data_IF_400431933442
#
_entry.id   IF_400431933442
#
_cell.length_a   1.000
_cell.length_b   1.000
_cell.length_c   1.000
_cell.angle_alpha   90.00
_cell.angle_beta   90.00
_cell.angle_gamma   90.00
#
_symmetry.space_group_name_H-M   'P 1'
#
loop_
_entity.id
_entity.type
_entity.pdbx_description
1 polymer ?
#
# COMPACT_ATOMS: atom_id res chain seq x y z
N UNK A 1 6.44 -9.38 -21.89
CA UNK A 1 6.61 -8.18 -22.24
C UNK A 1 6.70 -7.24 -20.77
N UNK A 2 5.78 -7.46 -19.90
CA UNK A 2 5.52 -6.91 -18.65
C UNK A 2 6.94 -7.02 -17.97
N UNK A 3 7.50 -8.59 -17.65
CA UNK A 3 8.47 -9.07 -16.68
C UNK A 3 10.21 -8.04 -17.14
N UNK A 4 10.02 -8.07 -18.72
CA UNK A 4 11.03 -7.12 -19.12
C UNK A 4 11.59 -5.98 -18.54
N UNK A 5 9.98 -5.08 -18.81
CA UNK A 5 10.04 -4.35 -18.28
C UNK A 5 10.29 -3.92 -16.49
N UNK A 6 9.51 -4.61 -15.71
CA UNK A 6 10.08 -4.46 -14.43
C UNK A 6 11.60 -5.08 -14.28
N UNK A 7 11.96 -5.98 -14.72
CA UNK A 7 13.51 -6.08 -14.64
C UNK A 7 14.54 -5.34 -15.06
N UNK A 8 13.89 -3.94 -16.10
CA UNK A 8 14.80 -3.16 -16.54
C UNK A 8 14.54 -1.84 -15.40
N UNK A 9 13.16 -1.59 -14.99
CA UNK A 9 12.88 -0.74 -13.72
C UNK A 9 13.75 -1.15 -12.38
N UNK A 10 13.75 -2.21 -12.49
CA UNK A 10 14.99 -2.49 -11.11
C UNK A 10 16.35 -2.52 -11.26
N UNK A 11 16.73 -2.89 -12.84
CA UNK A 11 18.51 -1.98 -12.86
C UNK A 11 18.10 -0.33 -12.81
N UNK A 12 17.29 -0.39 -13.00
CA UNK A 12 17.46 1.37 -13.21
C UNK A 12 17.36 1.73 -11.81
N UNK A 13 16.52 1.34 -10.72
CA UNK A 13 16.19 1.84 -9.55
C UNK A 13 17.74 1.60 -9.06
N UNK A 14 18.26 0.33 -9.19
CA UNK A 14 19.81 0.51 -8.62
C UNK A 14 20.92 1.17 -8.64
N UNK A 15 20.66 1.44 -10.25
CA UNK A 15 21.54 2.45 -11.00
C UNK A 15 21.42 3.61 -10.09
N UNK A 16 20.58 4.14 -10.17
CA UNK A 16 19.87 5.66 -9.19
C UNK A 16 20.17 6.03 -8.20
N UNK A 17 20.06 4.44 -7.25
CA UNK A 17 20.38 4.21 -6.04
C UNK A 17 21.91 4.17 -5.60
N UNK A 18 22.78 4.05 -6.31
CA UNK A 18 24.11 3.58 -6.47
C UNK A 18 24.71 4.97 -6.77
N UNK A 19 24.09 5.99 -8.12
CA UNK A 19 24.09 7.34 -8.34
C UNK A 19 24.13 8.47 -6.98
N UNK A 20 22.93 8.06 -6.67
CA UNK A 20 22.76 9.09 -5.10
C UNK A 20 23.63 8.53 -3.95
N UNK A 21 24.50 7.75 -4.07
CA UNK A 21 25.45 7.06 -2.95
C UNK A 21 24.40 6.15 -1.77
N UNK A 22 23.33 5.84 -1.90
CA UNK A 22 22.88 5.88 -0.53
C UNK A 22 23.57 4.69 0.09
N UNK A 23 22.69 4.31 1.04
CA UNK A 23 23.38 3.13 2.11
C UNK A 23 22.73 1.86 1.27
N UNK A 24 24.80 0.79 1.19
CA UNK A 24 23.55 -0.53 0.48
C UNK A 24 22.87 -1.36 1.23
N UNK A 25 22.74 -1.40 2.50
CA UNK A 25 21.75 -2.28 3.16
C UNK A 25 20.21 -1.77 2.46
N UNK A 26 20.00 -0.51 3.09
CA UNK A 26 18.92 -0.13 2.33
C UNK A 26 18.15 -0.26 1.30
N UNK A 27 19.01 -0.23 0.31
CA UNK A 27 19.08 0.07 -1.12
C UNK A 27 18.48 -1.92 -1.37
N UNK A 28 19.05 -2.45 -0.35
CA UNK A 28 18.63 -4.32 -1.13
C UNK A 28 17.57 -4.44 -0.40
N UNK A 29 17.22 -3.90 1.11
CA UNK A 29 16.07 -4.38 1.66
C UNK A 29 14.95 -3.73 1.33
N UNK A 30 14.96 -2.44 0.50
CA UNK A 30 14.16 -1.84 -0.63
C UNK A 30 13.72 -2.53 -1.74
N UNK A 31 14.57 -2.60 -2.39
CA UNK A 31 14.65 -3.72 -3.72
C UNK A 31 13.73 -5.03 -3.42
N UNK A 32 14.33 -5.87 -2.29
CA UNK A 32 13.69 -6.92 -1.59
C UNK A 32 12.39 -7.18 -1.50
N UNK A 33 11.77 -5.75 -0.85
CA UNK A 33 10.42 -5.46 -0.50
C UNK A 33 9.94 -4.72 -2.01
N UNK A 34 9.99 -4.41 -2.97
CA UNK A 34 9.95 -3.76 -4.53
C UNK A 34 9.52 -5.23 -4.84
N UNK A 35 10.37 -6.34 -5.16
CA UNK A 35 10.49 -7.67 -5.73
C UNK A 35 9.07 -8.47 -5.43
N UNK A 36 8.95 -8.62 -3.89
CA UNK A 36 7.98 -9.62 -3.41
C UNK A 36 6.75 -8.89 -3.94
N UNK A 37 6.36 -7.61 -3.38
CA UNK A 37 5.24 -7.02 -3.94
C UNK A 37 4.80 -6.92 -5.47
N UNK A 38 5.78 -6.84 -6.07
CA UNK A 38 5.19 -6.81 -7.47
C UNK A 38 5.28 -8.18 -8.21
N UNK A 39 5.75 -9.78 -7.25
CA UNK A 39 5.24 -10.35 -7.68
C UNK A 39 4.23 -11.11 -7.00
N UNK A 40 4.17 -10.58 -5.95
CA UNK A 40 2.40 -10.96 -5.65
C UNK A 40 1.36 -10.31 -5.97
N UNK A 41 1.38 -9.10 -6.82
CA UNK A 41 0.24 -8.64 -7.91
C UNK A 41 0.79 -9.08 -8.94
N UNK A 42 1.16 -9.44 -9.76
CA UNK A 42 1.58 -10.33 -10.83
C UNK A 42 0.66 -11.80 -10.63
N UNK A 43 1.10 -12.19 -9.46
CA UNK A 43 0.35 -13.33 -9.31
C UNK A 43 -1.05 -13.61 -9.05
N UNK A 44 -1.58 -12.18 -8.31
CA UNK A 44 -3.06 -11.52 -8.35
C UNK A 44 -3.68 -11.78 -9.38
N UNK A 45 -2.86 -11.38 -10.64
CA UNK A 45 -3.77 -11.50 -12.27
C UNK A 45 -4.16 -12.96 -12.65
N UNK A 46 -5.04 -12.78 -13.84
CA UNK A 46 -5.13 -14.06 -14.59
C UNK A 46 -3.59 -14.08 -15.09
N UNK A 47 -3.25 -13.17 -15.70
CA UNK A 47 -1.63 -14.21 -16.91
C UNK A 47 -0.32 -14.92 -15.83
N UNK A 48 -0.85 -13.97 -14.54
CA UNK A 48 0.63 -14.30 -13.73
C UNK A 48 0.00 -15.73 -12.81
N UNK A 49 -0.95 -15.92 -12.58
CA UNK A 49 -1.74 -17.60 -11.87
C UNK A 49 -1.26 -18.77 -12.95
N UNK A 50 -0.93 -18.36 -14.18
CA UNK A 50 -0.85 -19.68 -14.85
C UNK A 50 0.33 -20.33 -15.08
N UNK A 51 1.38 -20.15 -13.95
CA UNK A 51 2.17 -20.62 -13.20
C UNK A 51 3.52 -20.28 -14.07
N UNK A 52 3.25 -18.95 -15.47
CA UNK A 52 4.30 -18.79 -16.27
C UNK A 52 5.15 -17.58 -15.54
N UNK A 53 4.66 -16.95 -14.24
CA UNK A 53 5.67 -15.90 -13.41
C UNK A 53 6.15 -16.73 -12.45
N UNK A 54 5.82 -17.76 -11.36
CA UNK A 54 6.52 -18.26 -10.74
C UNK A 54 7.77 -18.81 -10.72
N UNK A 55 8.08 -19.17 -11.68
CA UNK A 55 9.51 -19.97 -11.84
C UNK A 55 10.83 -18.90 -12.34
N UNK A 56 10.05 -17.78 -12.79
CA UNK A 56 10.84 -16.76 -12.80
C UNK A 56 10.22 -15.03 -12.22
N UNK A 57 9.86 -15.01 -11.12
CA UNK A 57 9.53 -14.27 -10.45
C UNK A 57 11.14 -12.89 -10.20
N UNK A 58 10.54 -11.53 -9.77
CA UNK A 58 11.74 -10.69 -9.55
C UNK A 58 12.42 -11.77 -8.63
N UNK A 59 12.00 -11.72 -7.77
CA UNK A 59 12.43 -11.97 -6.27
C UNK A 59 13.60 -13.25 -7.13
N UNK A 60 13.24 -14.16 -7.34
CA UNK A 60 14.39 -15.46 -7.71
C UNK A 60 15.23 -14.42 -8.62
N UNK A 61 14.77 -13.70 -9.65
CA UNK A 61 16.10 -13.35 -10.29
C UNK A 61 16.89 -12.29 -9.65
N UNK A 62 16.44 -11.67 -8.74
CA UNK A 62 17.56 -10.38 -8.36
C UNK A 62 17.77 -10.96 -6.27
N UNK A 63 17.43 -11.98 -5.73
CA UNK A 63 17.38 -12.16 -4.67
C UNK A 63 17.93 -13.54 -4.68
N UNK A 64 17.45 -14.42 -5.64
CA UNK A 64 17.79 -16.31 -5.44
C UNK A 64 16.93 -16.75 -4.51
N UNK A 65 15.44 -16.02 -4.11
CA UNK A 65 14.65 -16.97 -3.11
C UNK A 65 13.16 -16.46 -3.11
N UNK A 66 12.21 -17.30 -3.36
CA UNK A 66 11.07 -17.74 -3.79
C UNK A 66 9.94 -17.62 -2.19
N UNK A 67 10.44 -17.29 -0.75
CA UNK A 67 9.27 -17.32 0.14
C UNK A 67 9.54 -15.80 0.44
N UNK A 68 9.29 -14.64 -0.27
CA UNK A 68 9.16 -13.05 -0.20
C UNK A 68 8.41 -13.07 1.33
N UNK A 69 6.77 -13.15 1.00
CA UNK A 69 5.44 -13.06 1.61
C UNK A 69 5.97 -13.06 2.93
N UNK A 70 6.90 -14.14 3.57
CA UNK A 70 7.02 -14.46 5.05
C UNK A 70 8.44 -13.55 5.37
N UNK A 71 9.72 -13.45 4.75
CA UNK A 71 10.67 -12.79 4.91
C UNK A 71 10.23 -11.36 4.92
N UNK A 72 9.65 -10.72 4.30
CA UNK A 72 9.48 -9.57 4.14
C UNK A 72 9.14 -8.79 5.57
N UNK A 73 8.21 -9.92 6.38
CA UNK A 73 7.16 -9.43 7.99
C UNK A 73 8.93 -9.32 8.79
N UNK A 74 9.15 -10.46 8.76
CA UNK A 74 10.55 -10.43 9.54
C UNK A 74 11.91 -9.24 9.30
N UNK A 75 11.96 -9.11 7.67
CA UNK A 75 12.41 -7.73 7.84
C UNK A 75 11.85 -6.45 8.35
N UNK A 76 10.19 -6.38 8.64
CA UNK A 76 9.96 -5.15 9.14
C UNK A 76 10.14 -5.01 10.62
N UNK A 77 10.06 -6.14 11.51
CA UNK A 77 10.48 -6.48 12.91
C UNK A 77 11.72 -6.64 13.40
N UNK A 78 12.90 -6.53 12.46
CA UNK A 78 14.28 -6.05 12.31
C UNK A 78 14.06 -4.49 12.06
N UNK A 79 13.99 -3.91 11.23
CA UNK A 79 13.79 -2.71 10.80
C UNK A 79 13.49 -1.34 11.45
N UNK A 80 11.98 -2.21 12.40
CA UNK A 80 11.18 -1.94 13.31
C UNK A 80 11.82 -1.49 14.50
N UNK A 81 12.84 -2.31 15.14
CA UNK A 81 14.24 -2.40 16.35
C UNK A 81 15.13 -1.10 16.44
N UNK A 82 15.83 -0.69 14.70
CA UNK A 82 16.38 0.63 14.76
C UNK A 82 15.97 1.71 13.92
N UNK A 83 14.54 2.03 14.63
CA UNK A 83 13.45 2.84 13.59
C UNK A 83 14.05 4.15 13.42
N UNK A 84 14.79 4.63 14.14
CA UNK A 84 15.61 6.27 14.04
C UNK A 84 16.60 5.42 12.67
N UNK A 85 17.24 4.77 12.69
CA UNK A 85 17.97 4.26 11.31
C UNK A 85 17.66 4.10 10.00
N UNK A 86 16.59 3.06 10.25
CA UNK A 86 15.99 2.59 9.22
C UNK A 86 14.41 3.19 8.83
N UNK A 87 14.05 4.57 8.94
CA UNK A 87 12.92 4.94 9.08
C UNK A 87 12.51 5.24 7.48
N UNK A 88 13.83 5.67 7.03
CA UNK A 88 12.90 5.62 5.24
C UNK A 88 12.45 4.71 4.67
N UNK A 89 13.26 2.96 4.94
CA UNK A 89 13.16 2.03 4.60
C UNK A 89 11.35 1.89 4.77
N UNK A 90 11.38 1.89 6.34
CA UNK A 90 9.70 1.52 6.64
C UNK A 90 9.28 2.62 6.15
N UNK A 91 9.51 3.82 5.50
CA UNK A 91 8.41 4.31 4.92
C UNK A 91 7.80 3.91 3.46
N UNK A 92 8.93 3.44 2.39
CA UNK A 92 8.70 2.88 1.42
C UNK A 92 7.43 1.26 1.88
N UNK A 93 8.30 0.46 2.94
CA UNK A 93 7.48 -0.68 3.34
C UNK A 93 5.92 -0.54 3.65
N UNK A 94 5.91 0.98 4.16
CA UNK A 94 4.24 1.51 5.06
C UNK A 94 3.23 1.70 3.59
N UNK A 95 4.18 2.50 2.43
CA UNK A 95 3.50 2.67 1.13
C UNK A 95 2.96 1.10 0.48
N UNK A 96 4.01 0.29 0.42
CA UNK A 96 3.42 -0.86 -0.56
C UNK A 96 2.29 -1.46 0.64
N UNK A 97 2.35 -1.25 1.92
CA UNK A 97 1.55 -2.11 2.47
C UNK A 97 0.12 -1.10 2.41
N UNK A 98 0.14 -0.11 1.82
CA UNK A 98 -1.19 0.36 1.54
C UNK A 98 -1.46 0.73 0.34
N UNK A 99 -0.59 -0.10 -0.62
CA UNK A 99 -0.51 -0.42 -1.97
C UNK A 99 -1.62 -1.80 -2.36
N UNK A 100 -1.59 -2.79 -1.25
CA UNK A 100 -2.73 -3.35 -1.36
C UNK A 100 -1.53 -4.95 -0.77
N UNK A 101 0.29 -4.98 -0.85
CA UNK A 101 0.57 -6.27 -0.20
C UNK A 101 -0.05 -6.59 0.67
N UNK A 102 -0.44 -8.18 0.80
CA UNK A 102 -0.82 -8.84 2.30
C UNK A 102 0.16 -10.07 2.37
N UNK A 103 0.96 -10.60 1.56
CA UNK A 103 2.47 -11.49 1.46
C UNK A 103 1.32 -12.76 2.56
N UNK A 104 2.04 -13.15 3.67
CA UNK A 104 1.99 -14.11 4.61
C UNK A 104 0.16 -14.27 5.01
N UNK A 105 -0.33 -12.92 5.44
CA UNK A 105 -1.57 -12.58 5.92
C UNK A 105 -2.80 -13.24 5.13
N UNK A 106 -2.34 -13.04 3.71
CA UNK A 106 -3.65 -13.26 2.79
C UNK A 106 -4.01 -14.37 3.39
N UNK A 107 -3.81 -15.49 3.48
CA UNK A 107 -4.09 -17.24 3.73
C UNK A 107 -4.38 -16.93 5.12
N UNK A 108 -4.62 -15.83 6.24
CA UNK A 108 -4.53 -16.11 7.62
C UNK A 108 -5.84 -15.80 8.05
N UNK A 109 -6.71 -16.39 8.66
CA UNK A 109 -8.26 -16.02 9.06
C UNK A 109 -8.42 -14.37 9.41
N UNK A 110 -7.48 -13.68 10.19
CA UNK A 110 -7.25 -12.54 10.76
C UNK A 110 -6.28 -11.57 10.19
N UNK A 111 -6.08 -12.16 8.83
CA UNK A 111 -4.79 -11.69 8.23
C UNK A 111 -4.77 -9.75 8.09
N UNK A 112 -5.93 -9.36 7.54
CA UNK A 112 -6.34 -8.32 7.34
C UNK A 112 -5.75 -7.15 8.31
N UNK A 113 -7.15 -7.64 9.14
CA UNK A 113 -6.48 -6.88 10.54
C UNK A 113 -5.11 -6.85 11.70
N UNK A 114 -4.63 -8.00 11.19
CA UNK A 114 -2.92 -8.08 11.59
C UNK A 114 -2.29 -7.25 10.80
N UNK A 115 -2.43 -7.42 9.82
CA UNK A 115 -1.84 -6.08 8.42
C UNK A 115 -2.50 -4.48 9.17
N UNK A 116 -3.67 -3.96 9.10
CA UNK A 116 -3.92 -3.01 9.78
C UNK A 116 -3.28 -2.76 11.03
N UNK A 117 -3.17 -3.48 12.12
CA UNK A 117 -2.51 -3.27 13.13
C UNK A 117 -1.02 -3.22 12.86
N UNK A 118 -0.07 -3.75 12.15
CA UNK A 118 1.29 -3.42 11.50
C UNK A 118 1.30 -2.27 11.10
N UNK A 119 0.42 -1.71 10.15
CA UNK A 119 0.38 -0.50 9.27
C UNK A 119 0.35 0.94 9.89
N UNK A 120 -1.10 0.59 11.28
CA UNK A 120 -0.62 1.55 12.39
C UNK A 120 -0.03 1.96 13.31
N UNK A 121 0.75 0.77 13.57
CA UNK A 121 2.35 1.06 14.10
C UNK A 121 3.24 1.06 13.31
N UNK A 122 3.41 1.49 12.31
CA UNK A 122 4.27 2.14 11.48
C UNK A 122 4.05 3.63 11.31
N UNK A 123 2.79 3.65 10.60
CA UNK A 123 2.33 5.35 11.18
C UNK A 123 2.08 5.98 12.32
N UNK A 124 2.44 5.25 13.55
CA UNK A 124 2.62 5.66 14.40
C UNK A 124 4.49 6.16 14.99
N UNK A 125 4.88 5.33 14.28
CA UNK A 125 6.09 5.49 14.69
C UNK A 125 6.62 6.86 13.46
N UNK A 126 6.31 6.09 12.40
CA UNK A 126 6.46 7.83 10.87
C UNK A 126 6.48 9.01 11.82
N UNK A 127 4.84 9.55 12.13
CA UNK A 127 4.91 10.42 12.78
C UNK A 127 5.46 11.02 13.45
N UNK A 128 5.69 10.35 14.23
CA UNK A 128 6.54 10.91 15.87
C UNK A 128 8.42 11.22 14.85
N UNK A 129 9.02 10.85 13.76
CA UNK A 129 9.73 11.13 12.73
C UNK A 129 9.36 12.43 11.97
N UNK A 130 7.98 12.96 11.98
CA UNK A 130 7.72 14.30 11.27
C UNK A 130 7.69 15.01 11.90
N UNK A 131 8.80 16.16 11.79
CA UNK A 131 8.21 17.61 12.76
C UNK A 131 6.53 17.51 12.50
N UNK A 132 5.54 18.38 13.25
CA UNK A 132 4.75 18.34 13.27
C UNK A 132 4.24 19.51 12.23
N UNK A 133 3.38 18.59 10.76
CA UNK A 133 3.21 19.54 9.49
C UNK A 133 2.20 20.36 9.88
N UNK A 134 2.84 21.72 9.97
CA UNK A 134 2.13 23.05 9.79
C UNK A 134 0.21 22.96 9.75
N UNK A 135 -0.13 22.95 10.52
CA UNK A 135 -1.31 23.37 9.94
C UNK A 135 -1.40 23.77 8.91
N UNK A 136 -2.51 23.21 7.73
CA UNK A 136 -2.81 23.36 6.40
C UNK A 136 -2.86 25.05 6.36
N UNK A 137 -1.99 26.01 5.13
CA UNK A 137 -1.78 26.73 4.98
C UNK A 137 -3.19 27.24 4.54
N UNK A 138 -4.22 26.92 4.30
CA UNK A 138 -5.55 27.38 3.82
C UNK A 138 -6.12 27.02 4.99
N UNK A 139 -7.08 27.91 5.47
CA UNK A 139 -8.06 27.03 6.46
C UNK A 139 -9.84 26.76 5.47
N UNK A 140 -9.45 27.64 3.98
CA UNK A 140 -10.84 26.94 2.95
C UNK A 140 -10.48 25.66 2.90
N UNK A 141 -9.46 25.25 2.42
CA UNK A 141 -9.48 23.62 2.11
C UNK A 141 -10.19 22.68 2.86
N UNK A 142 -10.71 22.82 3.79
CA UNK A 142 -11.81 21.94 4.69
C UNK A 142 -13.32 22.20 4.47
N UNK A 143 -13.29 23.35 3.79
CA UNK A 143 -14.78 23.64 3.30
C UNK A 143 -15.41 22.83 1.74
N UNK A 144 -14.15 22.98 0.79
CA UNK A 144 -14.57 22.48 -0.22
C UNK A 144 -15.07 20.77 -0.24
N UNK A 145 -14.36 19.90 0.23
CA UNK A 145 -14.50 18.80 0.19
C UNK A 145 -15.72 17.93 0.85
N UNK A 146 -15.64 18.94 2.07
CA UNK A 146 -17.13 18.27 2.81
C UNK A 146 -18.34 18.77 2.95
N UNK A 147 -17.96 19.81 2.06
CA UNK A 147 -19.69 20.74 1.87
C UNK A 147 -20.36 19.73 0.84
N UNK A 148 -19.86 19.09 -0.32
CA UNK A 148 -20.20 18.73 -1.70
C UNK A 148 -21.03 16.99 -1.55
N UNK A 149 -19.91 16.30 -0.86
CA UNK A 149 -20.48 15.18 -0.06
C UNK A 149 -21.61 15.14 1.41
N UNK A 150 -21.78 16.09 1.91
CA UNK A 150 -22.90 15.99 3.58
C UNK A 150 -23.70 16.35 3.07
N UNK A 151 -24.06 17.14 1.68
CA UNK A 151 -25.23 17.61 1.03
C UNK A 151 -26.13 16.34 0.38
N UNK A 152 -25.35 15.25 -0.23
CA UNK A 152 -25.94 14.20 -0.59
C UNK A 152 -26.26 13.38 0.01
N UNK A 153 -26.17 13.32 1.44
CA UNK A 153 -26.69 12.10 2.41
C UNK A 153 -27.91 12.37 3.72
N UNK A 154 -28.39 13.70 3.09
CA UNK A 154 -29.26 14.05 4.44
C UNK A 154 -30.70 14.20 3.04
N UNK A 155 -31.29 13.59 2.27
CA UNK A 155 -32.51 13.30 2.35
C UNK A 155 -32.93 12.24 2.89
N UNK A 156 -33.95 12.94 3.90
CA UNK A 156 -34.69 12.69 4.83
C UNK A 156 -35.62 11.55 4.29
N UNK A 157 -35.92 10.67 4.99
CA UNK A 157 -36.17 9.48 4.35
C UNK A 157 -38.06 9.64 4.29
N UNK A 158 -38.57 10.45 5.27
CA UNK A 158 -39.73 11.11 4.89
C UNK A 158 -39.89 11.94 3.70
N UNK A 159 -39.09 12.35 3.11
CA UNK A 159 -39.37 12.85 2.34
C UNK A 159 -39.39 12.15 0.60
N UNK A 160 -38.75 11.36 0.71
CA UNK A 160 -39.06 9.83 -0.29
C UNK A 160 -40.14 9.57 -0.20
N UNK A 161 -40.74 9.11 0.97
CA UNK A 161 -42.20 8.51 1.48
C UNK A 161 -43.26 9.63 0.49
N UNK A 162 -43.34 11.11 1.16
CA UNK A 162 -44.24 11.67 0.79
C UNK A 162 -44.43 11.60 -1.00
N UNK A 163 -42.75 12.14 -1.40
CA UNK A 163 -42.83 11.43 -3.05
C UNK A 163 -43.52 10.76 -3.15
N UNK A 164 -43.32 9.00 -2.88
CA UNK A 164 -44.35 8.34 -3.87
C UNK A 164 -46.01 8.29 -3.28
N UNK A 165 -46.01 9.04 -1.91
CA UNK A 165 -47.79 8.97 -2.03
C UNK A 165 -48.46 9.85 -2.81
N UNK A 166 -47.76 10.81 -2.93
CA UNK A 166 -48.10 11.98 -3.80
C UNK A 166 -48.51 11.56 -5.04
N UNK A 167 -47.35 10.75 -6.05
CA UNK A 167 -47.42 9.68 -6.94
C UNK A 167 -48.67 8.77 -6.86
N UNK A 168 -48.87 7.90 -6.09
CA UNK A 168 -49.44 7.00 -5.48
C UNK A 168 -51.08 7.73 -6.33
N UNK A 169 -51.48 9.04 -5.97
CA UNK A 169 -52.65 9.74 -5.23
C UNK A 169 -53.10 10.21 -7.01
N UNK A 170 -51.87 10.35 -7.66
CA UNK A 170 -52.06 10.98 -9.11
C UNK A 170 -52.26 9.61 -9.69
N UNK A 171 -52.21 8.34 -9.61
CA UNK A 171 -52.65 7.47 -10.72
C UNK A 171 -53.58 6.82 -10.04
N UNK A 172 -54.52 6.86 -9.04
CA UNK A 172 -55.82 6.68 -9.12
C UNK A 172 -56.74 7.61 -9.26
#
# INVERSE_FOLDING_TARGET
PYRNLLVREMHLYQTLCDQANLRREHVLAVRYCLCTALDEAANNTTWGRRGVWAGKSLLVTFHGESEGGIKLFQIIGRLAASFQEHGNVLEVIYHLLGLGFEGRYSVQPDGRKQLDNIRQQLLTQLSQRRDPVMPALSPDFQGAISGRLRRMRRVPVWLSAGIALLAMLTLF
#
